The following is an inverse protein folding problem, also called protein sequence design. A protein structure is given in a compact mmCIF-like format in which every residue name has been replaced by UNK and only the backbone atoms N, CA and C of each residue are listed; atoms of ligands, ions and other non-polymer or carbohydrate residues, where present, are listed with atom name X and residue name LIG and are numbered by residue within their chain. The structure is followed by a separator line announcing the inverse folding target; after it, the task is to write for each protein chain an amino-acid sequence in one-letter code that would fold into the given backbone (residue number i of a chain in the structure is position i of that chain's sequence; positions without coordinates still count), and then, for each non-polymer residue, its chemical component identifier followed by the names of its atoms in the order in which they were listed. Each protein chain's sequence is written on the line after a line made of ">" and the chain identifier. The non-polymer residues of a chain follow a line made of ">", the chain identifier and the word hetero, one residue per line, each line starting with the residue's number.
data_IF_926628432366
#
_entry.id   IF_926628432366
#
_cell.length_a   1.000
_cell.length_b   1.000
_cell.length_c   1.000
_cell.angle_alpha   90.00
_cell.angle_beta   90.00
_cell.angle_gamma   90.00
#
_symmetry.space_group_name_H-M   'P 1'
#
loop_
_entity.id
_entity.type
_entity.pdbx_description
1 polymer ?
#
# COMPACT_ATOMS: atom_id res chain seq x y z
N UNK A 1 3.88 -8.19 -15.80
CA UNK A 1 3.63 -7.61 -13.89
C UNK A 1 4.69 -7.18 -13.08
N UNK A 2 4.61 -5.74 -13.29
CA UNK A 2 5.26 -5.20 -12.44
C UNK A 2 5.76 -5.39 -11.35
N UNK A 3 6.95 -4.92 -10.19
CA UNK A 3 7.07 -5.28 -9.47
C UNK A 3 6.54 -3.96 -8.22
N UNK A 4 5.87 -3.38 -7.33
CA UNK A 4 5.83 -2.26 -6.43
C UNK A 4 5.86 -2.51 -5.26
N UNK A 5 6.21 -1.58 -4.65
CA UNK A 5 6.13 -1.43 -3.07
C UNK A 5 4.93 -0.68 -2.02
N UNK A 6 3.91 -0.99 -0.85
CA UNK A 6 3.35 -0.53 -0.56
C UNK A 6 3.45 -0.47 0.77
N UNK A 7 3.58 0.53 1.53
CA UNK A 7 4.03 1.11 3.03
C UNK A 7 2.75 1.59 3.86
N UNK A 8 2.18 0.88 5.26
CA UNK A 8 1.95 1.88 5.89
C UNK A 8 2.79 2.63 7.27
N UNK A 9 2.95 3.21 7.09
CA UNK A 9 3.44 4.44 8.06
C UNK A 9 2.74 4.55 8.95
N UNK A 10 3.13 3.83 10.28
CA UNK A 10 2.86 4.35 11.56
C UNK A 10 2.93 5.64 12.58
N UNK A 11 1.99 6.05 13.32
CA UNK A 11 2.53 6.85 14.59
C UNK A 11 1.46 6.68 15.52
N UNK A 12 1.79 6.12 16.41
CA UNK A 12 1.04 5.76 17.37
C UNK A 12 -0.13 5.06 17.14
N UNK A 13 -1.22 5.08 16.76
CA UNK A 13 -2.82 4.66 16.72
C UNK A 13 -3.30 4.98 15.20
N UNK A 14 -2.37 5.70 14.41
CA UNK A 14 -2.85 6.51 12.95
C UNK A 14 -1.60 5.89 11.86
N UNK A 15 -2.27 5.69 10.99
CA UNK A 15 -0.90 5.24 9.40
C UNK A 15 -1.28 6.61 8.66
N UNK A 16 -0.22 6.83 8.43
CA UNK A 16 -0.10 7.85 6.70
C UNK A 16 -1.02 7.10 5.98
N UNK A 17 -1.55 7.83 5.37
CA UNK A 17 -2.10 7.79 4.26
C UNK A 17 -2.04 8.75 3.01
N UNK A 18 -2.44 8.25 1.79
CA UNK A 18 -1.87 8.84 1.06
C UNK A 18 -3.97 9.24 0.16
N UNK A 19 -4.04 10.24 -0.32
CA UNK A 19 -5.59 10.57 -0.56
C UNK A 19 -5.03 11.32 -2.26
N UNK A 20 -5.82 9.97 -4.01
CA UNK A 20 -5.23 10.21 -4.45
C UNK A 20 -6.10 11.09 -5.36
N UNK A 21 -5.50 12.86 -5.39
CA UNK A 21 -6.44 13.57 -5.69
C UNK A 21 -6.32 14.62 -6.97
N UNK A 22 -4.80 14.32 -6.59
CA UNK A 22 -3.72 15.26 -7.69
C UNK A 22 -3.97 14.95 -9.21
N UNK A 23 -3.72 13.78 -9.31
CA UNK A 23 -3.58 13.08 -10.95
C UNK A 23 -4.94 12.84 -11.58
N UNK A 24 -4.97 13.29 -12.72
CA UNK A 24 -6.68 12.63 -13.94
C UNK A 24 -5.70 11.50 -14.07
N UNK A 25 -6.97 10.95 -14.84
CA UNK A 25 -6.73 9.43 -15.58
C UNK A 25 -5.57 8.57 -14.41
N UNK A 26 -5.88 8.32 -12.90
CA UNK A 26 -5.51 7.82 -12.40
C UNK A 26 -5.99 6.90 -11.66
N UNK A 27 -5.85 5.51 -12.07
CA UNK A 27 -6.49 4.65 -11.26
C UNK A 27 -6.95 4.26 -10.36
N UNK A 28 -6.20 4.67 -8.93
CA UNK A 28 -6.42 5.17 -8.19
C UNK A 28 -7.26 6.30 -7.76
N UNK A 29 -7.79 7.12 -8.51
CA UNK A 29 -8.33 8.05 -8.12
C UNK A 29 -9.53 8.61 -7.13
N UNK A 30 -9.40 9.39 -6.06
CA UNK A 30 -9.93 9.32 -5.10
C UNK A 30 -10.35 8.46 -3.87
N UNK A 31 -9.36 7.26 -3.91
CA UNK A 31 -8.91 6.15 -2.89
C UNK A 31 -7.74 6.77 -2.00
N UNK A 32 -8.29 6.14 -0.89
CA UNK A 32 -7.02 6.22 -0.17
C UNK A 32 -5.73 5.13 -0.25
N UNK A 33 -4.67 5.42 -0.18
CA UNK A 33 -3.58 4.12 -0.35
C UNK A 33 -2.81 4.20 0.62
N UNK A 34 -1.83 3.20 1.06
CA UNK A 34 -0.32 3.92 1.59
C UNK A 34 0.36 4.43 1.03
N UNK A 35 1.95 4.02 1.51
CA UNK A 35 2.67 5.01 0.55
C UNK A 35 3.64 3.81 -0.43
N UNK A 36 4.20 3.76 -1.30
CA UNK A 36 4.73 3.34 -2.76
C UNK A 36 5.28 3.71 -3.79
N UNK A 37 5.58 2.90 -4.66
CA UNK A 37 5.72 2.70 -6.25
C UNK A 37 6.12 1.68 -6.74
N UNK A 38 6.58 2.08 -8.32
CA UNK A 38 7.40 1.34 -8.35
C UNK A 38 8.73 1.03 -8.52
N UNK A 39 9.16 -0.15 -8.80
CA UNK A 39 10.83 -0.44 -8.52
C UNK A 39 11.72 0.04 -9.54
N UNK A 40 12.64 0.68 -9.06
CA UNK A 40 13.62 0.80 -10.40
C UNK A 40 14.73 -0.24 -10.76
N UNK A 41 15.08 -0.39 -12.03
CA UNK A 41 16.07 -1.51 -12.61
C UNK A 41 16.79 -1.89 -10.85
N UNK A 42 17.32 -3.47 -10.76
CA UNK A 42 18.38 -3.39 -9.62
C UNK A 42 17.86 -3.41 -8.36
N UNK A 43 16.95 -2.68 -8.14
CA UNK A 43 16.26 -2.37 -6.89
C UNK A 43 16.16 -3.65 -5.55
N UNK A 44 16.25 -3.58 -4.55
CA UNK A 44 15.60 -4.52 -3.77
C UNK A 44 14.01 -4.39 -3.20
N UNK A 45 13.17 -5.09 -2.68
CA UNK A 45 11.90 -4.55 -2.01
C UNK A 45 12.14 -3.24 -0.62
N UNK A 46 13.57 -3.78 -0.28
CA UNK A 46 13.40 -2.42 0.78
C UNK A 46 13.85 -1.17 0.45
N UNK A 47 15.02 -1.85 -0.85
CA UNK A 47 15.99 -0.08 -1.57
C UNK A 47 14.42 0.76 -2.02
N UNK A 48 14.08 -0.02 -2.71
CA UNK A 48 12.36 0.81 -3.30
C UNK A 48 11.48 0.96 -2.16
N UNK A 49 11.09 0.69 -1.48
CA UNK A 49 10.28 0.84 -0.24
C UNK A 49 11.17 2.53 0.50
N UNK A 50 12.44 2.36 0.99
CA UNK A 50 13.12 3.62 1.51
C UNK A 50 13.20 4.65 0.26
N UNK A 51 13.64 4.04 -1.18
CA UNK A 51 13.11 5.66 -1.96
C UNK A 51 11.83 6.17 -2.18
N UNK A 52 11.19 5.46 -2.35
CA UNK A 52 9.73 6.02 -2.45
C UNK A 52 9.03 6.59 -1.31
N UNK A 53 9.37 5.70 -0.31
CA UNK A 53 9.31 6.97 1.08
C UNK A 53 9.53 8.19 1.17
N UNK A 54 11.14 8.49 1.05
CA UNK A 54 12.02 9.27 1.17
C UNK A 54 11.06 10.65 -0.19
N UNK A 55 10.88 10.01 -1.24
CA UNK A 55 10.58 11.14 -2.17
C UNK A 55 8.98 11.25 -2.12
N UNK A 56 7.87 10.49 -1.57
CA UNK A 56 6.47 10.81 -1.68
C UNK A 56 6.21 11.16 -0.22
N UNK A 57 7.24 11.06 0.60
CA UNK A 57 7.06 11.85 2.32
C UNK A 57 7.94 12.70 2.64
N UNK A 58 9.04 12.66 2.18
CA UNK A 58 10.00 13.20 2.98
C UNK A 58 10.70 12.25 4.14
N UNK A 59 9.96 11.53 4.37
CA UNK A 59 10.53 10.93 5.76
C UNK A 59 11.54 9.88 5.20
N UNK A 60 12.27 9.14 6.27
CA UNK A 60 13.58 8.19 6.83
C UNK A 60 12.70 7.21 7.04
N UNK A 61 12.40 5.47 6.64
CA UNK A 61 12.52 4.96 7.66
C UNK A 61 13.33 4.62 8.47
N UNK A 62 13.36 4.09 9.52
CA UNK A 62 14.30 3.23 10.78
C UNK A 62 14.39 2.44 11.24
N UNK A 63 12.96 1.51 11.03
CA UNK A 63 12.29 0.25 11.38
C UNK A 63 11.36 0.20 10.55
N UNK A 64 11.96 -1.19 9.48
CA UNK A 64 10.21 -1.92 8.79
C UNK A 64 9.87 -2.97 8.98
N UNK A 65 8.96 -3.41 8.38
CA UNK A 65 8.68 -5.04 8.89
C UNK A 65 8.29 -5.53 7.28
N UNK A 66 8.71 -6.21 5.92
CA UNK A 66 8.31 -7.10 5.32
C UNK A 66 6.97 -8.15 5.53
N UNK A 67 5.93 -7.43 5.45
CA UNK A 67 4.85 -8.49 6.08
C UNK A 67 4.19 -9.21 4.33
N UNK A 68 4.16 -9.32 3.70
CA UNK A 68 3.50 -10.16 2.75
C UNK A 68 3.60 -9.55 1.14
N UNK A 69 3.45 -10.27 0.10
CA UNK A 69 3.29 -9.65 -1.05
C UNK A 69 1.65 -10.40 -1.41
N UNK A 70 1.30 -8.70 -2.31
CA UNK A 70 -0.21 -9.14 -2.89
C UNK A 70 0.15 -9.04 -4.32
N UNK A 71 -0.45 -10.00 -5.17
CA UNK A 71 -0.83 -10.55 -6.40
C UNK A 71 -1.52 -9.78 -6.91
N UNK A 72 -2.01 -8.08 -7.01
CA UNK A 72 -2.90 -7.18 -7.61
C UNK A 72 -3.00 -7.33 -9.08
N UNK A 73 -3.63 -8.40 -9.63
CA UNK A 73 -4.74 -8.88 -11.27
C UNK A 73 -5.73 -7.80 -11.39
N UNK A 74 -5.56 -6.90 -12.56
CA UNK A 74 -6.83 -6.23 -13.14
C UNK A 74 -7.01 -6.73 -14.27
N UNK A 75 -8.10 -6.02 -15.17
CA UNK A 75 -8.37 -6.10 -16.49
C UNK A 75 -8.28 -5.39 -17.18
N UNK A 76 -8.54 -3.82 -16.73
CA UNK A 76 -8.38 -2.46 -16.88
C UNK A 76 -6.43 -1.87 -16.93
N UNK A 77 -6.12 -2.23 -15.96
CA UNK A 77 -4.83 -1.77 -15.88
C UNK A 77 -3.56 -2.92 -15.37
N UNK A 78 -2.32 -2.56 -15.54
CA UNK A 78 -1.31 -3.25 -15.43
C UNK A 78 -1.17 -4.06 -13.91
N UNK A 79 -1.15 -5.36 -13.99
CA UNK A 79 -1.21 -5.94 -13.02
C UNK A 79 0.11 -6.10 -12.03
N UNK A 80 0.20 -6.43 -10.92
CA UNK A 80 1.44 -5.95 -9.91
C UNK A 80 1.56 -7.04 -9.12
N UNK A 81 2.93 -7.29 -8.50
CA UNK A 81 3.53 -7.98 -6.95
C UNK A 81 3.69 -6.81 -6.33
N UNK A 82 2.82 -6.38 -5.34
CA UNK A 82 2.93 -5.40 -4.28
C UNK A 82 3.65 -5.59 -3.46
N UNK A 83 4.95 -5.20 -3.13
CA UNK A 83 5.24 -5.90 -1.50
C UNK A 83 4.98 -5.23 -0.38
N UNK A 84 4.49 -5.49 0.83
CA UNK A 84 3.36 -5.03 1.36
C UNK A 84 4.68 -4.52 2.71
N UNK A 85 4.76 -3.61 3.13
CA UNK A 85 5.45 -3.21 4.51
C UNK A 85 4.55 -2.54 5.36
N UNK A 86 5.16 -2.98 6.88
CA UNK A 86 4.95 -1.64 7.56
C UNK A 86 5.90 -0.68 8.37
N UNK A 87 5.80 0.32 8.64
CA UNK A 87 6.89 0.76 9.69
C UNK A 87 6.32 0.92 11.00
N UNK A 88 7.24 0.91 11.65
CA UNK A 88 6.74 1.34 13.57
C UNK A 88 8.28 2.39 14.11
N UNK A 89 9.31 3.09 12.73
CA UNK A 89 9.81 4.49 13.46
C UNK A 89 10.54 4.66 12.01
N UNK A 90 10.28 6.20 12.26
CA UNK A 90 10.24 7.37 10.73
C UNK A 90 11.22 8.27 11.68
N UNK A 91 11.99 8.90 10.65
CA UNK A 91 12.86 10.12 11.04
C UNK A 91 12.24 11.52 9.71
N UNK A 92 12.37 12.42 10.12
CA UNK A 92 11.93 14.03 8.99
C UNK A 92 10.65 14.57 9.33
N UNK A 93 10.62 15.42 7.89
CA UNK A 93 9.25 16.09 8.45
C UNK A 93 8.69 15.91 6.89
N UNK A 94 7.33 15.44 6.97
CA UNK A 94 6.54 15.16 5.93
C UNK A 94 6.66 16.65 4.72
N UNK A 95 6.50 16.23 3.83
CA UNK A 95 6.73 17.53 2.76
C UNK A 95 5.19 17.15 1.79
N UNK A 96 4.74 17.79 0.61
CA UNK A 96 3.42 17.32 0.15
C UNK A 96 4.41 16.70 -0.99
N UNK A 97 2.88 15.53 -0.92
CA UNK A 97 3.06 14.80 -2.40
C UNK A 97 2.34 15.10 -3.94
N UNK A 98 3.26 14.98 -4.95
CA UNK A 98 2.85 15.56 -6.19
C UNK A 98 1.32 15.01 -6.53
N UNK A 99 1.21 13.07 -5.91
CA UNK A 99 -0.01 12.67 -6.42
C UNK A 99 -0.97 12.97 -5.39
N UNK A 100 -0.73 13.52 -4.58
CA UNK A 100 -2.33 13.91 -3.44
C UNK A 100 -2.15 14.08 -2.45
N UNK A 101 -3.18 14.15 -1.13
CA UNK A 101 -2.91 14.95 0.20
C UNK A 101 -1.96 13.79 1.22
N UNK A 102 -1.32 13.55 1.43
CA UNK A 102 -0.91 13.17 2.79
C UNK A 102 -1.53 13.64 4.35
N UNK A 103 -2.16 12.59 4.72
CA UNK A 103 -2.65 12.48 5.88
C UNK A 103 -2.83 11.68 6.96
N UNK A 104 -2.36 11.92 8.05
CA UNK A 104 -2.58 10.88 9.00
C UNK A 104 -4.15 10.62 9.46
N UNK A 105 -4.29 9.33 9.66
CA UNK A 105 -5.86 8.46 9.87
C UNK A 105 -5.59 7.70 11.16
N UNK A 106 -6.34 7.18 11.65
CA UNK A 106 -6.73 6.84 12.70
C UNK A 106 -7.38 5.50 12.29
N UNK A 107 -6.72 4.25 12.25
CA UNK A 107 -6.60 3.15 12.34
C UNK A 107 -8.29 2.46 12.00
N UNK A 108 -8.91 2.89 13.44
CA UNK A 108 -10.09 2.64 13.05
C UNK A 108 -11.22 3.42 12.19
N UNK A 109 -10.62 4.54 11.74
CA UNK A 109 -11.69 5.33 10.49
C UNK A 109 -10.87 4.95 9.08
N UNK A 110 -9.85 4.16 9.15
CA UNK A 110 -9.66 3.40 7.66
C UNK A 110 -10.51 3.15 7.13
N UNK A 111 -11.52 2.17 7.43
CA UNK A 111 -12.36 1.24 6.60
C UNK A 111 -13.75 2.52 6.28
N UNK A 112 -13.57 3.57 6.91
CA UNK A 112 -14.75 4.48 6.54
C UNK A 112 -14.51 5.18 5.22
N UNK A 113 -13.17 5.07 4.59
CA UNK A 113 -12.53 5.90 3.65
C UNK A 113 -13.07 4.87 2.32
N UNK A 114 -12.97 5.92 1.55
CA UNK A 114 -12.87 5.00 -0.03
C UNK A 114 -11.69 4.32 -0.32
N UNK A 115 -11.52 2.76 -0.02
CA UNK A 115 -10.25 2.08 -0.63
C UNK A 115 -10.73 1.49 -1.23
N UNK A 116 -9.45 0.20 -2.22
CA UNK A 116 -9.74 -0.98 -3.12
C UNK A 116 -10.01 -2.13 -1.46
N UNK A 117 -11.14 -2.34 -2.44
CA UNK A 117 -11.94 -3.65 -1.42
C UNK A 117 -11.38 -4.57 -1.15
N UNK A 118 -9.45 -4.75 -1.69
CA UNK A 118 -8.81 -5.47 -1.29
C UNK A 118 -8.15 -5.46 -0.56
N UNK A 119 -8.41 -3.77 -0.16
CA UNK A 119 -7.03 -3.44 0.58
C UNK A 119 -7.47 -3.48 2.52
N UNK A 120 -8.72 -3.91 2.15
CA UNK A 120 -9.66 -3.85 3.43
C UNK A 120 -9.28 -5.68 3.95
N UNK A 121 -8.75 -6.23 3.44
CA UNK A 121 -8.96 -7.24 3.29
C UNK A 121 -7.59 -7.64 4.27
N UNK A 122 -6.22 -6.93 3.57
CA UNK A 122 -4.94 -7.05 3.72
C UNK A 122 -4.32 -6.09 5.04
N UNK A 123 -5.63 -5.36 5.21
CA UNK A 123 -5.03 -3.85 6.46
C UNK A 123 -5.71 -4.94 7.79
N UNK A 124 -6.59 -5.40 7.47
CA UNK A 124 -7.37 -6.41 8.59
C UNK A 124 -6.05 -7.61 8.92
N UNK A 125 -5.37 -7.77 8.42
CA UNK A 125 -3.61 -9.07 8.36
C UNK A 125 -3.04 -8.23 8.95
N UNK A 126 -2.91 -6.93 8.82
CA UNK A 126 -1.62 -6.01 9.38
C UNK A 126 -2.15 -5.48 10.86
N UNK A 127 -3.31 -5.48 11.04
CA UNK A 127 -3.69 -5.36 12.43
C UNK A 127 -3.37 -6.53 13.20
N UNK A 128 -3.17 -7.62 12.58
CA UNK A 128 -2.66 -8.63 13.96
C UNK A 128 -1.28 -8.90 13.37
N UNK A 129 -0.37 -9.84 14.37
CA UNK A 129 0.87 -10.35 13.68
C UNK A 129 0.93 -11.75 12.95
N UNK A 130 0.32 -11.46 12.31
CA UNK A 130 0.47 -12.14 11.21
C UNK A 130 1.78 -12.86 10.54
N UNK A 131 2.21 -14.00 10.32
CA UNK A 131 2.98 -14.41 9.39
C UNK A 131 3.31 -13.83 7.96
N UNK A 132 4.32 -13.53 7.61
CA UNK A 132 4.29 -13.26 6.03
C UNK A 132 3.16 -13.90 5.27
N UNK A 133 2.38 -13.18 4.51
CA UNK A 133 1.54 -13.89 3.67
C UNK A 133 1.93 -13.78 2.06
N UNK A 134 0.83 -14.55 1.30
CA UNK A 134 0.57 -14.27 0.04
C UNK A 134 -0.91 -14.28 -0.50
N UNK A 135 -1.19 -12.84 -1.02
CA UNK A 135 -2.41 -12.65 -1.14
C UNK A 135 -2.89 -12.28 -3.02
N UNK A 136 -3.53 -13.06 -3.08
CA UNK A 136 -3.88 -12.47 -4.76
C UNK A 136 -4.93 -12.16 -4.71
N UNK A 137 -5.40 -11.05 -5.75
CA UNK A 137 -6.75 -9.75 -6.02
C UNK A 137 -6.70 -10.34 -7.17
N UNK A 138 -7.98 -10.43 -7.60
CA UNK A 138 -8.70 -10.32 -8.99
C UNK A 138 -9.67 -9.69 -9.05
N UNK A 139 -9.52 -8.35 -9.73
CA UNK A 139 -10.21 -7.39 -9.95
C UNK A 139 -10.85 -7.71 -11.62
N UNK A 140 -11.98 -6.33 -11.89
CA UNK A 140 -12.58 -5.99 -13.27
C UNK A 140 -12.76 -4.45 -12.69
N UNK A 141 -11.46 -3.63 -13.32
CA UNK A 141 -12.02 -2.79 -13.11
C UNK A 141 -11.85 -2.03 -11.45
N UNK A 142 -12.65 -1.68 -11.19
CA UNK A 142 -12.83 -1.00 -9.42
C UNK A 142 -13.48 -2.30 -8.44
N UNK A 143 -13.68 -3.64 -9.57
CA UNK A 143 -14.53 -4.61 -8.72
C UNK A 143 -13.69 -5.73 -8.12
N UNK A 144 -13.82 -6.40 -7.05
CA UNK A 144 -13.19 -7.17 -6.16
C UNK A 144 -13.71 -8.77 -6.61
N UNK A 145 -13.51 -9.66 -7.71
CA UNK A 145 -13.88 -10.71 -8.42
C UNK A 145 -13.55 -12.03 -7.33
N UNK A 146 -12.24 -11.86 -7.03
CA UNK A 146 -11.74 -12.85 -6.37
C UNK A 146 -10.63 -12.43 -5.42
N UNK A 147 -10.25 -13.49 -3.73
CA UNK A 147 -9.36 -12.97 -3.34
C UNK A 147 -8.72 -14.31 -2.97
N UNK A 148 -7.33 -14.83 -3.17
CA UNK A 148 -6.80 -15.93 -2.26
C UNK A 148 -5.85 -15.71 -1.57
N UNK A 149 -5.72 -16.59 -0.21
CA UNK A 149 -4.70 -16.27 0.86
C UNK A 149 -4.51 -17.33 0.89
N UNK A 150 -2.49 -17.65 1.10
CA UNK A 150 -2.09 -18.54 0.90
C UNK A 150 -2.24 -19.51 0.54
N UNK A 151 -3.00 -19.47 -1.22
CA UNK A 151 -3.15 -20.16 -1.73
C UNK A 151 -4.87 -21.24 -1.31
N UNK A 152 -5.69 -20.28 -0.73
CA UNK A 152 -6.78 -20.67 -0.33
C UNK A 152 -8.01 -19.53 -0.67
N UNK A 153 -8.86 -19.69 -1.48
CA UNK A 153 -9.76 -18.97 -1.93
C UNK A 153 -10.90 -18.65 -0.54
N UNK A 154 -10.78 -17.39 -0.41
CA UNK A 154 -11.45 -16.64 1.01
C UNK A 154 -12.97 -15.67 0.26
N UNK A 155 -12.84 -15.65 -1.20
CA UNK A 155 -13.58 -14.73 -1.83
C UNK A 155 -13.77 -15.08 -2.90
#
# INVERSE_FOLDING_TARGET
>A
MINTTLCYISRGSEYLMLHRVKKQNDVNRDKWIGIGGKFEPDESPDECLLRETKEETGLTLTSWRYRGIVTFVNTVCESEYMHLFTDDGCEGELKQCDEGVLEWIDRKRLYDLTLWEGDRIFLKLLETDEPFFSLKLCYDGDELKSAVLNGKTIR
#
